data_IF_329172218436
#
_entry.id   IF_329172218436
#
_cell.length_a   1.000
_cell.length_b   1.000
_cell.length_c   1.000
_cell.angle_alpha   90.00
_cell.angle_beta   90.00
_cell.angle_gamma   90.00
#
_symmetry.space_group_name_H-M   'P 1'
#
loop_
_entity.id
_entity.type
_entity.pdbx_description
1 polymer ?
#
# COMPACT_ATOMS: atom_id res chain seq x y z
N UNK A 1 -11.08 13.41 44.01
CA UNK A 1 -11.68 13.29 42.94
C UNK A 1 -10.42 13.70 41.15
N UNK A 2 -8.93 13.40 41.76
CA UNK A 2 -8.45 13.97 40.74
C UNK A 2 -7.77 12.29 40.04
N UNK A 3 -7.88 10.99 40.70
CA UNK A 3 -7.11 9.48 39.97
C UNK A 3 -8.18 9.54 38.97
N UNK A 4 -9.44 9.78 39.02
CA UNK A 4 -10.27 8.77 38.14
C UNK A 4 -10.11 9.96 36.36
N UNK A 5 -10.09 11.08 36.57
CA UNK A 5 -9.45 12.23 35.45
C UNK A 5 -8.30 11.68 34.59
N UNK A 6 -7.25 10.87 35.63
CA UNK A 6 -5.50 10.54 34.86
C UNK A 6 -6.02 9.50 34.38
N UNK A 7 -7.31 8.28 35.07
CA UNK A 7 -7.41 7.19 34.41
C UNK A 7 -8.21 7.34 33.00
N UNK A 8 -8.92 8.46 32.88
CA UNK A 8 -9.73 8.46 31.72
C UNK A 8 -8.88 9.19 30.64
N UNK A 9 -7.63 9.90 30.59
CA UNK A 9 -7.20 10.79 29.94
C UNK A 9 -6.05 9.60 29.21
N UNK A 10 -5.19 8.63 30.38
CA UNK A 10 -4.51 7.89 29.97
C UNK A 10 -5.06 6.70 28.88
N UNK A 11 -6.65 6.17 28.97
CA UNK A 11 -7.44 5.59 28.61
C UNK A 11 -7.77 6.39 26.82
N UNK A 12 -8.17 7.35 26.94
CA UNK A 12 -8.59 7.82 25.73
C UNK A 12 -7.44 8.42 24.67
N UNK A 13 -5.90 8.53 25.59
CA UNK A 13 -4.82 8.38 24.67
C UNK A 13 -4.25 7.26 24.04
N UNK A 14 -4.64 5.85 24.59
CA UNK A 14 -4.13 4.85 24.24
C UNK A 14 -5.01 3.93 23.18
N UNK A 15 -6.53 4.40 22.82
CA UNK A 15 -7.34 4.13 21.46
C UNK A 15 -7.36 4.85 20.39
N UNK A 16 -5.99 5.44 20.10
CA UNK A 16 -6.28 6.38 18.59
C UNK A 16 -4.83 5.75 17.92
N UNK A 17 -4.62 4.99 18.04
CA UNK A 17 -3.34 4.25 17.07
C UNK A 17 -3.93 2.79 16.18
N UNK A 18 -5.16 3.69 15.21
CA UNK A 18 -5.55 3.13 14.28
C UNK A 18 -4.62 3.19 13.03
N UNK A 19 -3.88 2.50 12.63
CA UNK A 19 -3.03 2.34 11.39
C UNK A 19 -3.77 2.20 10.45
N UNK A 20 -4.17 3.28 9.23
CA UNK A 20 -4.44 2.17 8.32
C UNK A 20 -3.35 2.02 7.10
N UNK A 21 -3.38 0.54 7.12
CA UNK A 21 -2.83 -0.31 6.72
C UNK A 21 -3.52 -0.19 5.31
N UNK A 22 -2.77 0.31 4.30
CA UNK A 22 -3.61 0.23 2.53
C UNK A 22 -3.11 -1.30 1.75
N UNK A 23 -4.12 -1.96 1.56
CA UNK A 23 -3.52 -3.20 0.35
C UNK A 23 -3.20 -2.75 -0.76
N UNK A 24 -2.61 -3.27 -1.70
CA UNK A 24 -1.97 -3.21 -2.92
C UNK A 24 -3.45 -3.42 -3.64
N UNK A 25 -3.44 -2.90 -4.84
CA UNK A 25 -5.02 -3.50 -5.69
C UNK A 25 -4.94 -4.65 -6.23
N UNK A 26 -6.03 -5.11 -6.49
CA UNK A 26 -6.05 -6.49 -7.58
C UNK A 26 -5.38 -6.64 -8.91
N UNK A 27 -5.44 -5.40 -9.53
CA UNK A 27 -4.12 -5.29 -10.66
C UNK A 27 -2.93 -5.16 -10.01
N UNK A 28 -2.38 -4.72 -9.14
CA UNK A 28 -0.85 -4.74 -8.37
C UNK A 28 -0.67 -6.47 -8.53
N UNK A 29 -1.78 -6.99 -7.66
CA UNK A 29 -1.35 -8.61 -7.84
C UNK A 29 -1.56 -9.63 -8.92
N UNK A 30 -2.08 -8.68 -9.63
CA UNK A 30 -2.07 -9.67 -11.24
C UNK A 30 -0.57 -9.07 -11.68
N UNK A 31 -0.13 -7.62 -11.59
CA UNK A 31 1.51 -7.52 -11.87
C UNK A 31 2.39 -8.46 -11.10
N UNK A 32 2.25 -8.08 -10.18
CA UNK A 32 3.32 -9.46 -8.87
C UNK A 32 3.56 -10.90 -9.63
N UNK A 33 2.01 -11.52 -10.22
CA UNK A 33 2.22 -12.84 -10.76
C UNK A 33 2.95 -12.83 -11.90
N UNK A 34 2.61 -11.68 -12.64
CA UNK A 34 3.33 -11.86 -13.98
C UNK A 34 4.67 -11.24 -13.64
N UNK A 35 5.47 -10.31 -12.81
CA UNK A 35 6.47 -10.00 -12.22
C UNK A 35 7.27 -11.41 -12.18
N UNK A 36 6.72 -12.60 -11.16
CA UNK A 36 7.71 -13.37 -11.48
C UNK A 36 8.12 -14.71 -12.20
N UNK A 37 7.29 -14.12 -13.88
CA UNK A 37 7.20 -14.78 -15.03
C UNK A 37 8.61 -14.60 -15.64
N UNK A 38 9.33 -13.38 -15.32
CA UNK A 38 10.12 -12.57 -15.77
C UNK A 38 11.32 -12.86 -15.79
N UNK A 39 12.54 -13.21 -15.70
CA UNK A 39 13.56 -12.93 -15.59
C UNK A 39 14.11 -11.69 -15.47
N UNK A 40 14.45 -10.83 -14.46
CA UNK A 40 14.91 -9.90 -14.09
C UNK A 40 15.90 -9.53 -13.77
N UNK A 41 16.91 -9.52 -15.10
CA UNK A 41 18.36 -9.91 -14.46
C UNK A 41 18.94 -8.36 -14.53
N UNK A 42 18.21 -7.05 -15.00
CA UNK A 42 18.40 -5.85 -14.24
C UNK A 42 18.21 -5.11 -13.65
N UNK A 43 16.91 -5.90 -12.39
CA UNK A 43 16.58 -5.13 -11.71
C UNK A 43 15.78 -4.02 -12.11
N UNK A 44 14.69 -3.82 -13.53
CA UNK A 44 14.24 -2.87 -13.84
C UNK A 44 12.96 -2.62 -13.14
N UNK A 45 12.06 -4.18 -12.62
CA UNK A 45 10.72 -4.53 -11.95
C UNK A 45 11.28 -3.61 -10.43
N UNK A 46 12.28 -3.84 -10.01
CA UNK A 46 12.58 -3.30 -8.26
C UNK A 46 11.55 -2.65 -7.70
N UNK A 47 10.96 -1.85 -8.36
CA UNK A 47 9.95 -0.96 -7.30
C UNK A 47 8.75 -1.64 -7.55
N UNK A 48 8.48 -3.16 -8.14
CA UNK A 48 6.93 -3.54 -8.20
C UNK A 48 7.03 -4.38 -6.29
N UNK A 49 6.60 -3.87 -5.81
CA UNK A 49 5.97 -4.34 -4.46
C UNK A 49 4.67 -4.34 -3.67
N UNK A 50 4.76 -5.43 -2.66
CA UNK A 50 3.20 -5.47 -2.46
C UNK A 50 3.01 -5.11 -1.28
N UNK A 51 3.89 -4.30 -0.84
CA UNK A 51 3.65 -3.03 0.17
C UNK A 51 3.45 -2.14 -0.28
N UNK A 52 3.06 -2.23 -1.75
CA UNK A 52 2.66 -0.29 -2.21
C UNK A 52 1.10 -0.73 -2.11
N UNK A 53 0.13 0.61 -1.78
CA UNK A 53 -0.94 0.98 -2.09
C UNK A 53 -1.33 0.41 -3.29
N UNK A 54 -0.36 0.94 -4.29
CA UNK A 54 -0.96 1.03 -5.91
C UNK A 54 0.30 0.80 -7.09
N UNK A 55 -0.22 -0.07 -8.14
CA UNK A 55 0.85 0.02 -9.46
C UNK A 55 1.00 1.25 -10.04
N UNK A 56 0.38 2.47 -9.98
CA UNK A 56 0.70 3.07 -10.97
C UNK A 56 2.03 3.78 -10.71
N UNK A 57 2.76 4.10 -9.89
CA UNK A 57 3.82 4.47 -9.38
C UNK A 57 5.37 3.37 -9.76
N UNK A 58 4.85 1.94 -10.19
CA UNK A 58 5.58 1.29 -10.80
C UNK A 58 6.46 1.49 -12.27
N UNK A 59 7.53 1.15 -12.18
CA UNK A 59 8.25 1.23 -13.47
C UNK A 59 7.12 0.30 -14.63
N UNK A 60 7.31 1.07 -15.95
CA UNK A 60 6.35 0.16 -16.83
C UNK A 60 5.24 0.36 -16.72
N UNK A 61 4.17 0.59 -15.80
CA UNK A 61 2.58 0.74 -15.66
C UNK A 61 2.05 2.42 -15.75
N UNK A 62 1.39 2.30 -16.67
CA UNK A 62 0.24 3.72 -16.81
C UNK A 62 -0.76 2.93 -16.29
N UNK A 63 -1.64 4.40 -15.90
CA UNK A 63 -3.12 4.61 -14.84
C UNK A 63 -3.86 5.04 -15.57
N UNK A 64 -4.87 5.23 -15.93
CA UNK A 64 -5.91 6.34 -15.81
C UNK A 64 -5.75 7.09 -15.48
N UNK A 65 -5.66 8.75 -14.82
CA UNK A 65 -5.12 9.80 -14.40
C UNK A 65 -7.03 9.81 -13.53
N UNK A 66 -7.97 9.45 -14.27
CA UNK A 66 -9.35 9.60 -13.20
C UNK A 66 -9.37 8.81 -12.65
N UNK A 67 -9.64 7.21 -12.81
CA UNK A 67 -9.85 6.59 -11.81
C UNK A 67 -8.28 5.46 -11.12
N UNK A 68 -7.63 5.70 -11.59
CA UNK A 68 -6.22 5.18 -11.06
C UNK A 68 -5.86 3.61 -11.37
N UNK A 69 -6.56 3.27 -12.28
CA UNK A 69 -7.05 2.09 -13.26
C UNK A 69 -5.73 1.54 -14.09
N UNK A 70 -4.70 0.09 -14.10
CA UNK A 70 -4.02 0.01 -14.62
C UNK A 70 -4.46 0.16 -16.27
N UNK A 71 -4.06 0.79 -17.22
CA UNK A 71 -4.18 1.00 -18.55
C UNK A 71 -3.41 -0.37 -19.38
N UNK A 72 -1.66 0.21 -19.15
CA UNK A 72 -0.75 -0.80 -19.85
C UNK A 72 0.33 -1.10 -19.47
N UNK A 73 1.20 -1.78 -19.19
CA UNK A 73 2.54 -1.92 -18.69
C UNK A 73 3.41 -2.46 -19.90
#
# INVERSE_FOLDING_TARGET
MGFSNWVFSVISAATVFVSCSYALTLDGYALLELKSGFNDTRNSLVNWRDSDESPCSWTGVSCNPQDQRVVSM
#
